data_IF_810325659211
#
_entry.id   IF_810325659211
#
_cell.length_a   1.000
_cell.length_b   1.000
_cell.length_c   1.000
_cell.angle_alpha   90.00
_cell.angle_beta   90.00
_cell.angle_gamma   90.00
#
_symmetry.space_group_name_H-M   'P 1'
#
loop_
_entity.id
_entity.type
_entity.pdbx_description
1 polymer ?
#
# COMPACT_ATOMS: atom_id res chain seq x y z
N UNK A 1 8.03 -1.39 17.08
CA UNK A 1 8.69 -0.77 15.70
C UNK A 1 8.06 0.13 15.35
N UNK A 2 7.83 1.56 14.70
CA UNK A 2 6.92 2.36 13.79
C UNK A 2 7.23 2.40 12.53
N UNK A 3 6.19 2.48 11.76
CA UNK A 3 6.87 2.80 10.14
C UNK A 3 6.15 4.25 9.98
N UNK A 4 7.00 4.83 9.50
CA UNK A 4 6.32 6.51 9.00
C UNK A 4 6.48 6.68 7.58
N UNK A 5 5.38 6.33 7.50
CA UNK A 5 4.82 7.02 6.12
C UNK A 5 5.77 8.35 5.38
N UNK A 6 6.70 8.41 4.17
CA UNK A 6 7.12 10.04 3.59
C UNK A 6 5.78 10.81 2.95
N UNK A 7 4.75 9.88 3.29
CA UNK A 7 3.26 11.32 2.81
C UNK A 7 2.25 10.28 3.70
N UNK A 8 1.27 11.37 3.85
CA UNK A 8 -0.39 10.91 4.67
C UNK A 8 -0.83 9.67 3.94
N UNK A 9 -0.59 9.23 2.73
CA UNK A 9 -1.43 7.65 2.45
C UNK A 9 -0.86 6.59 2.83
N UNK A 10 -1.46 6.26 3.62
CA UNK A 10 -1.52 4.79 4.44
C UNK A 10 -3.36 4.40 4.47
N UNK A 11 -3.55 2.94 5.07
CA UNK A 11 -4.49 2.27 5.04
C UNK A 11 -3.72 0.98 6.12
N UNK A 12 -4.48 0.83 7.18
CA UNK A 12 -4.06 -0.43 7.93
C UNK A 12 -5.71 -1.23 6.92
N UNK A 13 -5.13 -2.49 6.99
CA UNK A 13 -5.58 -3.72 6.56
C UNK A 13 -6.40 -4.23 7.65
N UNK A 14 -7.62 -4.72 6.83
CA UNK A 14 -8.66 -5.59 7.73
C UNK A 14 -8.84 -6.96 7.51
N UNK A 15 -9.77 -7.37 8.77
CA UNK A 15 -9.49 -9.06 8.82
C UNK A 15 -8.94 -9.77 7.42
N UNK A 16 -9.35 -9.25 6.73
CA UNK A 16 -9.99 -10.13 5.27
C UNK A 16 -8.09 -10.34 4.27
N UNK A 17 -7.66 -8.90 4.80
CA UNK A 17 -6.38 -8.01 4.32
C UNK A 17 -6.42 -7.20 3.31
N UNK A 18 -7.81 -7.05 3.02
CA UNK A 18 -7.77 -5.73 2.25
C UNK A 18 -7.42 -4.32 2.30
N UNK A 19 -7.55 -3.79 1.38
CA UNK A 19 -7.17 -2.17 1.95
C UNK A 19 -7.86 -0.78 1.08
N UNK A 20 -8.10 -0.11 1.56
CA UNK A 20 -8.42 0.90 0.54
C UNK A 20 -7.48 2.70 0.56
N UNK A 21 -7.08 3.29 -0.03
CA UNK A 21 -6.80 4.62 -0.04
C UNK A 21 -7.26 5.14 -0.78
N UNK A 22 -7.76 6.52 -0.05
CA UNK A 22 -8.49 7.30 -1.57
C UNK A 22 -7.68 8.63 -1.45
N UNK A 23 -8.09 9.48 -2.61
CA UNK A 23 -7.87 10.45 -2.76
C UNK A 23 -5.77 10.46 -2.80
N UNK A 24 -5.64 9.67 -3.45
CA UNK A 24 -4.04 9.66 -4.00
C UNK A 24 -4.29 10.34 -5.22
N UNK A 25 -2.87 11.42 -5.44
CA UNK A 25 -2.80 11.91 -6.51
C UNK A 25 -2.11 11.16 -7.57
N UNK A 26 -2.15 11.85 -8.88
CA UNK A 26 -2.04 10.60 -10.22
C UNK A 26 -0.48 10.70 -10.29
N UNK A 27 0.43 9.78 -10.07
CA UNK A 27 1.93 9.83 -10.14
C UNK A 27 2.14 8.29 -9.77
N UNK A 28 3.90 7.90 -10.03
CA UNK A 28 4.09 6.84 -9.23
C UNK A 28 4.46 6.24 -8.41
N UNK A 29 4.49 5.64 -7.51
CA UNK A 29 4.56 5.35 -6.04
C UNK A 29 5.05 4.64 -5.54
N UNK A 30 5.52 4.31 -4.51
CA UNK A 30 5.98 2.91 -3.99
C UNK A 30 4.82 2.38 -2.74
N UNK A 31 4.54 1.81 -3.04
CA UNK A 31 3.61 0.74 -1.94
C UNK A 31 4.32 -0.27 -1.15
N UNK A 32 4.78 0.61 0.50
CA UNK A 32 5.24 -0.38 1.38
C UNK A 32 4.21 -1.02 2.22
N UNK A 33 4.12 -2.03 2.03
CA UNK A 33 3.41 -3.22 3.38
C UNK A 33 3.88 -3.75 4.09
N UNK A 34 3.60 -3.90 5.80
CA UNK A 34 4.74 -4.29 6.25
C UNK A 34 3.38 -4.99 7.26
N UNK A 35 4.33 -6.48 7.45
CA UNK A 35 3.44 -7.51 8.45
C UNK A 35 4.51 -7.76 9.64
N UNK A 36 3.91 -8.15 11.12
CA UNK A 36 5.04 -8.23 11.55
C UNK A 36 6.13 -10.12 11.42
N UNK A 37 5.19 -10.89 10.63
CA UNK A 37 5.81 -12.33 10.57
C UNK A 37 6.74 -12.29 9.50
N UNK A 38 6.32 -11.46 8.41
CA UNK A 38 6.64 -11.39 6.94
C UNK A 38 7.72 -10.30 6.31
N UNK A 39 7.59 -9.29 7.16
CA UNK A 39 8.14 -8.31 7.55
C UNK A 39 7.60 -7.08 6.49
N UNK A 40 8.84 -6.11 6.04
CA UNK A 40 8.21 -5.54 4.56
C UNK A 40 8.42 -5.65 3.01
N UNK A 41 7.58 -5.56 2.63
CA UNK A 41 7.04 -5.48 0.79
C UNK A 41 7.11 -4.35 0.76
N UNK A 42 7.83 -3.93 -1.10
CA UNK A 42 7.73 -2.77 -1.69
C UNK A 42 7.18 -2.86 -2.99
N UNK A 43 6.06 -2.94 -3.74
CA UNK A 43 5.37 -2.73 -4.57
C UNK A 43 5.65 -1.41 -5.46
N UNK A 44 6.17 -1.25 -6.86
CA UNK A 44 5.88 -0.01 -7.48
C UNK A 44 4.41 0.04 -7.78
N UNK A 45 3.71 1.14 -7.92
CA UNK A 45 2.81 1.18 -8.26
C UNK A 45 2.45 2.69 -9.44
N UNK A 46 1.38 2.41 -10.41
CA UNK A 46 1.41 3.78 -11.29
C UNK A 46 -0.51 3.74 -10.49
N UNK A 47 -0.53 5.09 -10.35
CA UNK A 47 -2.23 5.88 -10.21
C UNK A 47 -2.28 6.71 -11.15
N UNK A 48 -3.39 6.13 -11.72
CA UNK A 48 -3.97 7.18 -13.02
C UNK A 48 -5.28 7.96 -12.66
N UNK A 49 -4.95 9.18 -13.14
CA UNK A 49 -6.32 10.14 -12.84
C UNK A 49 -7.46 9.22 -12.45
N UNK A 50 -8.18 9.44 -11.39
CA UNK A 50 -10.10 8.84 -11.09
C UNK A 50 -9.84 7.47 -11.34
N UNK A 51 -8.96 7.00 -11.58
CA UNK A 51 -9.08 5.06 -11.77
C UNK A 51 -8.49 4.59 -10.28
N UNK A 52 -8.83 3.26 -10.17
CA UNK A 52 -8.77 3.12 -9.15
C UNK A 52 -7.37 2.19 -9.67
N UNK A 53 -6.19 2.05 -8.70
CA UNK A 53 -5.43 0.84 -9.16
C UNK A 53 -5.85 -0.22 -8.13
N UNK A 54 -6.14 -1.21 -8.97
CA UNK A 54 -6.06 -2.47 -8.47
C UNK A 54 -4.60 -3.34 -7.81
N UNK A 55 -4.67 -3.78 -6.72
CA UNK A 55 -3.10 -4.48 -6.61
C UNK A 55 -3.24 -5.11 -5.55
N UNK A 56 -2.36 -6.47 -5.46
CA UNK A 56 -2.67 -7.38 -5.18
C UNK A 56 -0.81 -7.70 -4.31
N UNK A 57 -0.77 -7.78 -3.46
CA UNK A 57 0.19 -7.95 -2.56
C UNK A 57 0.62 -9.41 -1.95
N UNK A 58 1.59 -10.21 -2.48
CA UNK A 58 1.23 -11.48 -2.10
C UNK A 58 2.97 -11.43 -0.94
N UNK A 59 2.18 -11.66 0.86
CA UNK A 59 3.44 -11.64 1.40
C UNK A 59 3.81 -12.97 1.54
N UNK A 60 5.17 -13.05 0.59
CA UNK A 60 5.85 -14.49 1.10
C UNK A 60 6.67 -14.62 2.22
N UNK A 61 6.34 -15.47 2.74
CA UNK A 61 7.36 -15.97 3.71
C UNK A 61 8.72 -16.22 3.88
#
# INVERSE_FOLDING_TARGET
WMLVADNPYYAITDKSGAFSIKDIPPGKYTLVTFQPFTGVREITVNVEAKKASNVNVDLKK
#
